data_IF_960875839068
#
_entry.id   IF_960875839068
#
_cell.length_a   1.000
_cell.length_b   1.000
_cell.length_c   1.000
_cell.angle_alpha   90.00
_cell.angle_beta   90.00
_cell.angle_gamma   90.00
#
_symmetry.space_group_name_H-M   'P 1'
#
loop_
_entity.id
_entity.type
_entity.pdbx_description
1 polymer ?
#
# COMPACT_ATOMS: atom_id res chain seq x y z
N UNK A 1 6.17 9.16 0.29
CA UNK A 1 7.45 8.57 0.45
C UNK A 1 7.63 7.14 0.43
N UNK A 2 8.52 6.45 -0.54
CA UNK A 2 8.55 4.84 -0.81
C UNK A 2 9.34 4.20 0.49
N UNK A 3 8.75 3.70 1.04
CA UNK A 3 9.72 2.71 2.17
C UNK A 3 9.85 0.90 2.09
N UNK A 4 10.96 0.50 1.91
CA UNK A 4 10.95 -0.94 1.35
C UNK A 4 12.49 -0.94 1.52
N UNK A 5 12.65 -2.66 1.60
CA UNK A 5 14.50 -2.60 1.48
C UNK A 5 14.59 -2.34 0.30
N UNK A 6 16.30 -2.20 -0.35
CA UNK A 6 16.62 -1.78 -1.44
C UNK A 6 16.26 -2.88 -2.80
N UNK A 7 16.39 -4.16 -1.98
CA UNK A 7 15.60 -5.03 -3.13
C UNK A 7 14.53 -5.24 -3.52
N UNK A 8 13.68 -4.31 -2.86
CA UNK A 8 12.38 -4.23 -3.24
C UNK A 8 11.59 -2.88 -4.10
N UNK A 9 12.67 -1.84 -4.28
CA UNK A 9 12.38 -0.81 -4.76
C UNK A 9 12.68 -1.06 -6.41
N UNK A 10 11.69 -0.35 -7.37
CA UNK A 10 11.97 -0.42 -8.51
C UNK A 10 13.63 0.50 -9.16
N UNK A 11 13.62 -0.63 -10.04
CA UNK A 11 15.34 -0.55 -10.69
C UNK A 11 15.40 0.51 -11.58
N UNK A 12 14.72 1.41 -11.19
CA UNK A 12 15.10 3.04 -11.61
C UNK A 12 13.86 3.88 -10.98
N UNK A 13 14.06 4.58 -10.09
CA UNK A 13 13.41 5.71 -9.80
C UNK A 13 13.83 7.36 -10.22
N UNK A 14 14.28 7.35 -11.39
CA UNK A 14 14.94 8.23 -12.16
C UNK A 14 13.37 8.72 -12.59
N UNK A 15 13.47 10.42 -12.44
CA UNK A 15 12.15 11.76 -12.98
C UNK A 15 11.21 10.96 -11.83
N UNK A 16 11.00 10.29 -10.93
CA UNK A 16 9.65 10.09 -10.34
C UNK A 16 9.63 10.99 -8.74
N UNK A 17 8.76 12.18 -8.89
CA UNK A 17 8.95 13.05 -7.08
C UNK A 17 8.67 12.58 -6.27
N UNK A 18 9.37 11.65 -5.23
CA UNK A 18 8.97 10.65 -4.81
C UNK A 18 10.57 10.90 -3.81
N UNK A 19 9.90 10.93 -2.31
CA UNK A 19 11.33 10.80 -0.99
C UNK A 19 11.37 9.10 -1.47
N UNK A 20 12.29 8.56 -0.75
CA UNK A 20 12.27 6.86 -0.46
C UNK A 20 13.39 7.38 0.96
N UNK A 21 12.63 5.70 1.84
CA UNK A 21 13.27 5.52 3.12
C UNK A 21 13.53 4.24 3.36
N UNK A 22 14.47 3.56 3.94
CA UNK A 22 14.40 2.34 4.24
C UNK A 22 14.10 2.16 5.76
N UNK A 23 13.97 3.26 6.67
CA UNK A 23 13.42 2.88 8.17
C UNK A 23 11.90 3.05 7.84
N UNK A 24 10.82 2.15 8.25
CA UNK A 24 9.50 2.24 8.43
C UNK A 24 9.14 3.38 9.70
N UNK A 25 9.53 3.33 10.86
CA UNK A 25 9.82 3.54 12.21
C UNK A 25 9.61 5.72 12.15
N UNK A 26 10.54 5.58 11.11
CA UNK A 26 11.06 7.39 11.17
C UNK A 26 9.75 8.12 10.00
N UNK A 27 9.09 7.28 9.05
CA UNK A 27 8.40 7.91 8.24
C UNK A 27 6.60 7.55 9.40
N UNK A 28 6.65 6.54 9.75
CA UNK A 28 4.96 6.67 10.44
C UNK A 28 4.19 7.84 11.55
N UNK A 29 5.11 8.48 11.84
CA UNK A 29 4.58 9.82 12.49
C UNK A 29 4.24 10.71 11.82
N UNK A 30 4.63 11.09 10.52
CA UNK A 30 4.64 11.53 9.47
C UNK A 30 3.56 11.65 8.60
N UNK A 31 3.28 9.98 8.31
CA UNK A 31 1.80 9.45 7.50
C UNK A 31 0.59 9.87 7.34
N UNK A 32 0.00 10.77 6.63
CA UNK A 32 -1.30 11.10 6.78
C UNK A 32 -2.48 9.62 6.24
N UNK A 33 -1.79 9.00 5.31
CA UNK A 33 -2.25 7.66 4.75
C UNK A 33 -1.41 6.25 4.59
N UNK A 34 -0.90 5.26 4.96
CA UNK A 34 0.33 4.35 5.15
C UNK A 34 -0.10 3.85 3.81
N UNK A 35 -0.36 3.35 2.39
CA UNK A 35 -0.54 2.24 1.50
C UNK A 35 0.60 1.66 2.03
N UNK A 36 0.02 -0.12 2.17
CA UNK A 36 0.60 -1.25 2.37
C UNK A 36 0.51 -2.05 0.98
N UNK A 37 1.48 -2.88 0.56
CA UNK A 37 1.31 -3.47 -0.33
C UNK A 37 1.45 -4.85 -0.18
N UNK A 38 0.83 -6.07 -0.74
CA UNK A 38 1.09 -7.64 -0.64
C UNK A 38 2.63 -7.75 -0.83
N UNK A 39 2.65 -8.66 0.13
CA UNK A 39 4.11 -9.62 -0.27
C UNK A 39 3.62 -10.63 -1.10
N UNK A 40 4.74 -11.14 -2.47
CA UNK A 40 4.37 -11.76 -3.14
C UNK A 40 4.77 -12.88 -3.19
N UNK A 41 5.47 -14.27 -2.68
CA UNK A 41 6.26 -14.81 -2.49
C UNK A 41 6.69 -15.38 -3.63
N UNK A 42 4.99 -16.02 -4.18
CA UNK A 42 4.78 -16.65 -5.62
C UNK A 42 5.17 -15.97 -6.96
N UNK A 43 5.66 -15.01 -6.94
CA UNK A 43 5.87 -14.36 -7.76
C UNK A 43 8.04 -13.93 -7.97
N UNK A 44 8.99 -14.32 -6.48
CA UNK A 44 9.80 -13.67 -6.43
C UNK A 44 10.69 -15.47 -6.95
N UNK A 45 11.34 -14.84 -7.68
CA UNK A 45 12.14 -15.62 -8.98
C UNK A 45 13.42 -15.32 -8.07
N UNK A 46 14.36 -14.56 -7.53
CA UNK A 46 15.06 -14.96 -7.02
C UNK A 46 14.93 -14.13 -5.61
N UNK A 47 15.77 -14.62 -4.40
CA UNK A 47 15.77 -14.28 -3.10
C UNK A 47 15.64 -12.72 -2.49
N UNK A 48 15.24 -12.33 -3.01
CA UNK A 48 14.64 -10.82 -2.79
C UNK A 48 14.70 -10.38 -1.09
N UNK A 49 14.39 -11.00 -0.36
CA UNK A 49 14.54 -11.06 1.11
C UNK A 49 14.91 -11.96 1.52
N UNK A 50 15.64 -12.27 2.80
CA UNK A 50 16.56 -13.33 3.71
C UNK A 50 14.95 -14.15 4.19
N UNK A 51 14.23 -13.46 4.78
CA UNK A 51 12.87 -14.81 5.06
C UNK A 51 11.74 -12.94 5.34
N UNK A 52 10.47 -13.42 5.30
CA UNK A 52 9.45 -13.23 5.35
C UNK A 52 9.37 -12.52 6.88
N UNK A 53 9.75 -13.13 7.92
CA UNK A 53 10.05 -12.89 9.74
C UNK A 53 10.50 -11.60 9.48
N UNK A 54 12.01 -11.64 8.62
CA UNK A 54 12.74 -10.52 8.83
C UNK A 54 11.44 -9.17 8.18
N UNK A 55 11.19 -9.32 7.09
CA UNK A 55 10.27 -8.33 6.05
C UNK A 55 9.11 -8.33 7.36
N UNK A 56 8.73 -8.57 7.94
CA UNK A 56 7.56 -8.74 8.76
C UNK A 56 8.04 -7.19 10.27
N UNK A 57 9.32 -8.21 10.83
CA UNK A 57 10.03 -7.08 11.59
C UNK A 57 10.42 -5.70 11.44
N UNK A 58 11.25 -5.76 9.76
CA UNK A 58 11.94 -4.36 9.63
C UNK A 58 10.34 -3.39 9.26
N UNK A 59 9.56 -4.00 8.16
CA UNK A 59 8.83 -2.89 7.49
C UNK A 59 6.72 -3.50 7.46
N UNK A 60 7.13 -4.21 7.77
CA UNK A 60 5.02 -5.11 8.62
C UNK A 60 4.51 -3.65 9.63
N UNK A 61 3.99 -3.13 8.93
CA UNK A 61 2.50 -2.25 10.18
C UNK A 61 2.46 -3.07 10.95
N UNK A 62 3.18 -3.48 12.05
CA UNK A 62 2.54 -3.79 13.54
C UNK A 62 2.09 -3.39 14.67
N UNK A 63 1.11 -3.93 15.25
CA UNK A 63 0.09 -3.37 16.03
C UNK A 63 0.63 -2.04 16.94
N UNK A 64 2.70 -2.00 17.23
CA UNK A 64 3.19 -1.08 17.96
C UNK A 64 3.50 -0.07 17.06
N UNK A 65 4.02 -0.30 15.85
CA UNK A 65 4.04 0.70 15.39
C UNK A 65 2.57 1.53 14.85
N UNK A 66 1.54 0.76 14.32
CA UNK A 66 0.40 1.41 14.38
C UNK A 66 0.01 2.65 15.47
N UNK A 67 0.80 2.67 16.25
CA UNK A 67 0.78 3.43 17.61
C UNK A 67 1.72 4.42 17.83
N UNK A 68 2.51 4.83 16.50
CA UNK A 68 2.88 6.07 16.03
C UNK A 68 2.09 6.57 15.08
N UNK A 69 1.34 6.01 14.24
CA UNK A 69 0.35 6.83 13.26
C UNK A 69 -0.34 7.87 14.07
N UNK A 70 -0.53 9.43 13.38
CA UNK A 70 -1.63 10.01 13.71
C UNK A 70 -2.77 9.55 13.95
N UNK A 71 -3.75 9.97 15.02
CA UNK A 71 -5.29 9.94 15.07
C UNK A 71 -5.96 9.59 14.32
N UNK A 72 -5.61 10.59 12.39
CA UNK A 72 -5.92 10.58 11.83
C UNK A 72 -5.83 9.54 10.49
N UNK A 73 -4.70 9.38 10.89
CA UNK A 73 -3.66 8.76 9.58
C UNK A 73 -4.84 7.26 8.97
N UNK A 74 -5.05 6.99 7.64
CA UNK A 74 -5.50 6.16 7.51
C UNK A 74 -4.46 4.98 7.21
N UNK A 75 -5.03 3.72 7.11
CA UNK A 75 -4.42 2.40 6.35
C UNK A 75 -5.14 2.26 5.56
N UNK A 76 -4.02 2.07 4.37
CA UNK A 76 -4.69 1.27 3.06
C UNK A 76 -4.08 0.04 2.71
N UNK A 77 -4.89 -0.43 1.74
CA UNK A 77 -3.87 -1.96 1.41
C UNK A 77 -4.76 -2.64 -0.19
N UNK A 78 -4.31 -2.57 -1.48
CA UNK A 78 -5.03 -3.27 -2.31
C UNK A 78 -6.10 -4.18 -2.31
N UNK A 79 -5.01 -5.09 -1.58
CA UNK A 79 -5.84 -7.06 -0.81
C UNK A 79 -5.33 -7.76 -2.49
N UNK A 80 -5.55 -8.98 -2.30
CA UNK A 80 -5.58 -9.85 -0.57
C UNK A 80 -4.38 -9.08 -0.03
N UNK A 81 -4.95 -8.98 1.06
CA UNK A 81 -3.84 -9.04 2.00
C UNK A 81 -3.18 -10.62 2.70
N UNK A 82 -1.82 -10.06 3.17
CA UNK A 82 -1.22 -11.49 4.14
C UNK A 82 -1.01 -10.45 5.35
N UNK A 83 -2.28 -10.61 6.26
CA UNK A 83 -2.39 -10.79 7.49
C UNK A 83 -1.30 -11.42 8.17
N UNK A 84 -0.40 -10.89 9.35
CA UNK A 84 0.86 -11.30 9.73
C UNK A 84 2.25 -11.31 9.57
N UNK A 85 1.94 -10.48 7.67
CA UNK A 85 3.21 -10.33 6.85
C UNK A 85 3.16 -8.67 7.06
N UNK A 86 2.81 -8.16 5.65
CA UNK A 86 2.68 -6.33 5.98
C UNK A 86 1.87 -6.06 6.82
N UNK A 87 0.95 -6.55 7.31
CA UNK A 87 -0.11 -5.92 8.01
C UNK A 87 -0.54 -6.93 9.28
N UNK A 88 -0.11 -6.65 10.71
CA UNK A 88 -0.98 -7.30 11.39
C UNK A 88 -2.22 -7.47 11.06
N UNK A 89 -2.78 -8.27 12.15
CA UNK A 89 -4.28 -9.13 11.94
C UNK A 89 -5.22 -7.81 12.46
N UNK A 90 -4.56 -7.20 13.69
CA UNK A 90 -5.89 -6.35 14.29
C UNK A 90 -5.51 -4.90 13.64
N UNK A 91 -4.46 -4.46 13.25
CA UNK A 91 -4.18 -3.44 12.39
C UNK A 91 -5.31 -3.35 10.84
N UNK A 92 -5.69 -4.07 10.54
CA UNK A 92 -6.43 -4.41 9.69
C UNK A 92 -7.85 -3.73 10.11
N UNK A 93 -7.99 -4.42 11.21
CA UNK A 93 -9.63 -3.77 11.34
C UNK A 93 -9.51 -2.57 11.98
N UNK A 94 -8.54 -1.54 12.60
CA UNK A 94 -8.34 -0.28 12.58
C UNK A 94 -9.95 0.66 12.55
N UNK A 95 -10.63 1.59 13.36
CA UNK A 95 -11.14 2.78 12.53
C UNK A 95 -10.73 3.11 11.43
N UNK A 96 -9.27 3.60 11.27
CA UNK A 96 -8.33 4.11 10.43
C UNK A 96 -8.30 3.24 9.12
N UNK A 97 -8.45 2.27 9.55
CA UNK A 97 -7.85 0.94 7.82
C UNK A 97 -9.24 0.90 7.43
N UNK A 98 -9.41 1.36 6.05
CA UNK A 98 -10.38 1.83 4.68
C UNK A 98 -10.07 0.74 4.05
N UNK A 99 -9.73 -0.16 3.87
CA UNK A 99 -9.56 -1.09 2.84
C UNK A 99 -10.61 -1.70 2.06
N UNK A 100 -11.73 -1.89 2.84
CA UNK A 100 -12.99 -2.23 2.52
C UNK A 100 -13.87 -1.24 1.52
N UNK A 101 -13.39 -0.02 2.17
CA UNK A 101 -14.11 1.35 1.77
C UNK A 101 -13.36 1.44 0.36
N UNK A 102 -11.81 1.28 -0.27
CA UNK A 102 -11.41 1.64 -1.17
C UNK A 102 -11.64 0.46 -2.09
N UNK A 103 -12.26 -0.72 -2.15
CA UNK A 103 -12.67 -1.90 -2.62
C UNK A 103 -14.25 -1.36 -3.13
N UNK A 104 -15.12 -1.05 -2.54
CA UNK A 104 -16.28 -0.28 -2.68
C UNK A 104 -15.98 0.90 -3.55
N UNK A 105 -15.67 2.21 -3.24
CA UNK A 105 -15.01 3.10 -3.90
C UNK A 105 -14.54 2.40 -5.20
N UNK A 106 -13.72 1.14 -5.88
CA UNK A 106 -13.19 0.93 -6.99
C UNK A 106 -14.65 0.55 -7.82
N UNK A 107 -15.57 0.42 -7.42
CA UNK A 107 -16.81 -0.07 -8.99
C UNK A 107 -17.28 1.38 -8.65
N UNK A 108 -17.45 2.45 -8.06
CA UNK A 108 -17.99 3.88 -8.52
C UNK A 108 -17.02 4.77 -9.87
N UNK A 109 -15.60 4.79 -9.14
CA UNK A 109 -14.59 4.82 -10.20
C UNK A 109 -14.55 4.12 -11.17
N UNK A 110 -14.66 2.43 -11.51
CA UNK A 110 -15.04 1.31 -12.54
C UNK A 110 -16.16 2.13 -13.26
N UNK A 111 -17.33 2.13 -12.22
CA UNK A 111 -18.34 2.72 -13.64
C UNK A 111 -18.45 4.69 -14.03
N UNK A 112 -17.92 5.19 -13.37
CA UNK A 112 -17.18 6.73 -14.06
C UNK A 112 -16.18 6.44 -15.37
N UNK A 113 -15.66 5.71 -14.99
CA UNK A 113 -14.53 5.03 -15.75
C UNK A 113 -15.33 4.64 -17.30
N UNK A 114 -16.23 3.70 -17.46
CA UNK A 114 -16.90 3.27 -18.45
C UNK A 114 -17.92 4.19 -19.06
N UNK A 115 -18.54 4.67 -17.85
CA UNK A 115 -18.98 6.02 -18.50
C UNK A 115 -18.71 6.72 -19.27
N UNK A 116 -17.36 7.10 -19.18
CA UNK A 116 -17.12 8.56 -19.68
C UNK A 116 -16.31 7.69 -21.20
N UNK A 117 -16.16 6.67 -21.07
CA UNK A 117 -15.72 6.11 -21.93
C UNK A 117 -16.63 5.86 -23.38
N UNK A 118 -17.69 4.90 -23.11
CA UNK A 118 -18.44 4.61 -23.70
C UNK A 118 -20.00 5.17 -23.81
N UNK A 119 -20.19 5.88 -22.72
CA UNK A 119 -21.65 6.52 -22.73
C UNK A 119 -21.65 7.53 -22.17
N UNK A 120 -20.82 8.72 -21.93
CA UNK A 120 -20.83 10.17 -22.60
C UNK A 120 -20.99 10.57 -23.28
N UNK A 121 -21.34 9.99 -24.77
CA UNK A 121 -21.93 10.78 -25.71
C UNK A 121 -20.95 11.45 -26.43
N UNK A 122 -19.41 11.75 -25.90
CA UNK A 122 -18.44 12.57 -26.84
C UNK A 122 -18.27 11.84 -27.57
N UNK A 123 -17.93 12.43 -28.64
CA UNK A 123 -17.32 12.16 -30.03
C UNK A 123 -16.11 10.90 -29.86
N UNK A 124 -15.78 10.14 -30.15
CA UNK A 124 -14.54 9.62 -29.47
C UNK A 124 -13.99 9.67 -31.22
N UNK A 125 -14.13 10.82 -32.12
CA UNK A 125 -13.43 11.13 -32.81
C UNK A 125 -12.84 12.39 -33.01
N UNK A 126 -11.01 12.49 -32.79
CA UNK A 126 -10.09 12.94 -33.77
C UNK A 126 -8.67 12.11 -33.89
#
# INVERSE_FOLDING_TARGET
TLVAPPTLLPPSLVGWPVAVSHDLDDVLPKADVVYLLRMQRERQTEALLPSLREYTALYGLTRDRARLLADEALVMHPGPMNRGVEIAAEVADLPGAVITRQVANGVAVRMAVLFLMLGSGGDLGA
#
